data_IF_983590161054
#
_entry.id   IF_983590161054
#
_cell.length_a   1.000
_cell.length_b   1.000
_cell.length_c   1.000
_cell.angle_alpha   90.00
_cell.angle_beta   90.00
_cell.angle_gamma   90.00
#
_symmetry.space_group_name_H-M   'P 1'
#
loop_
_entity.id
_entity.type
_entity.pdbx_description
1 polymer ?
#
# COMPACT_ATOMS: atom_id res chain seq x y z
N UNK A 1 13.27 -9.37 12.72
CA UNK A 1 11.99 -8.07 12.72
C UNK A 1 11.81 -8.37 11.38
N UNK A 2 10.37 -7.84 11.18
CA UNK A 2 9.69 -7.90 9.51
C UNK A 2 9.48 -6.64 9.27
N UNK A 3 9.47 -6.09 8.03
CA UNK A 3 8.81 -5.03 7.64
C UNK A 3 7.30 -5.67 6.53
N UNK A 4 6.23 -5.25 7.02
CA UNK A 4 5.53 -5.01 5.78
C UNK A 4 5.38 -4.37 5.16
N UNK A 5 5.08 -4.53 3.95
CA UNK A 5 5.06 -3.50 2.66
C UNK A 5 3.36 -3.83 2.17
N UNK A 6 2.75 -3.12 2.01
CA UNK A 6 1.26 -2.82 1.29
C UNK A 6 0.61 -2.18 -0.09
N UNK A 7 0.35 -2.46 -0.62
CA UNK A 7 -0.20 -1.57 -1.60
C UNK A 7 -1.83 -2.24 -1.92
N UNK A 8 -2.21 -0.47 -1.22
CA UNK A 8 -4.01 -0.10 -1.46
C UNK A 8 -4.49 0.14 -2.47
N UNK A 9 -5.13 -0.38 -3.33
CA UNK A 9 -5.62 0.15 -4.60
C UNK A 9 -6.73 0.37 -4.80
N UNK A 10 -7.00 1.79 -5.24
CA UNK A 10 -8.75 2.33 -5.62
C UNK A 10 -9.12 0.96 -6.03
N UNK A 11 -8.52 0.66 -7.18
CA UNK A 11 -9.40 -0.21 -8.36
C UNK A 11 -8.50 -1.32 -9.01
N UNK A 12 -8.26 -2.42 -8.18
CA UNK A 12 -7.31 -3.38 -8.27
C UNK A 12 -6.94 -4.20 -6.95
N UNK A 13 -5.79 -4.79 -7.55
CA UNK A 13 -5.85 -6.01 -6.25
C UNK A 13 -4.89 -5.58 -5.30
N UNK A 14 -5.43 -5.66 -4.40
CA UNK A 14 -4.10 -5.41 -3.01
C UNK A 14 -3.26 -6.38 -2.93
N UNK A 15 -2.04 -6.02 -2.72
CA UNK A 15 -0.73 -6.77 -2.37
C UNK A 15 -0.10 -6.52 -0.68
N UNK A 16 0.25 -7.47 0.14
CA UNK A 16 1.20 -7.27 0.91
C UNK A 16 2.23 -8.30 1.00
N UNK A 17 3.10 -7.91 2.01
CA UNK A 17 4.42 -8.85 1.53
C UNK A 17 5.08 -8.63 2.83
N UNK A 18 6.05 -9.28 3.18
CA UNK A 18 6.79 -9.14 4.78
C UNK A 18 8.33 -9.32 4.17
N UNK A 19 9.58 -8.35 4.94
CA UNK A 19 10.79 -8.19 3.98
C UNK A 19 11.19 -8.20 5.48
N UNK A 20 12.72 -8.83 5.28
CA UNK A 20 13.40 -8.94 6.90
C UNK A 20 14.37 -7.18 6.59
N UNK A 21 14.35 -6.28 5.50
CA UNK A 21 14.67 -5.07 5.64
C UNK A 21 13.81 -4.35 4.43
N UNK A 22 14.01 -3.04 4.25
CA UNK A 22 13.48 -2.18 3.75
C UNK A 22 14.43 -1.20 2.95
N UNK A 23 15.05 -2.10 1.65
CA UNK A 23 16.06 -1.57 1.19
C UNK A 23 14.95 -1.69 -0.40
N UNK A 24 16.38 -1.00 -1.63
CA UNK A 24 15.84 -0.81 -2.49
C UNK A 24 15.43 -1.78 -3.41
N UNK A 25 16.36 -3.09 -3.26
CA UNK A 25 16.04 -4.51 -3.55
C UNK A 25 14.51 -5.17 -2.68
N UNK A 26 14.47 -4.65 -1.85
CA UNK A 26 13.34 -5.17 -1.31
C UNK A 26 11.99 -4.12 -2.27
N UNK A 27 12.38 -3.00 -2.46
CA UNK A 27 11.10 -1.76 -3.01
C UNK A 27 10.71 -2.09 -4.21
N UNK A 28 12.22 -3.11 -4.81
CA UNK A 28 11.96 -3.62 -6.51
C UNK A 28 11.16 -4.63 -6.24
N UNK A 29 11.40 -5.53 -5.78
CA UNK A 29 10.55 -6.92 -5.76
C UNK A 29 9.13 -6.87 -5.65
N UNK A 30 9.16 -5.80 -4.37
CA UNK A 30 7.37 -5.77 -4.10
C UNK A 30 6.52 -4.49 -5.27
N UNK A 31 7.18 -3.86 -6.06
CA UNK A 31 6.83 -3.34 -7.36
C UNK A 31 6.22 -4.08 -8.24
N UNK A 32 7.26 -5.42 -8.07
CA UNK A 32 6.88 -6.61 -9.51
C UNK A 32 5.67 -7.61 -9.09
N UNK A 33 6.09 -7.57 -7.44
CA UNK A 33 4.55 -7.64 -7.11
C UNK A 33 3.13 -7.55 -7.18
N UNK A 34 3.49 -5.80 -7.24
CA UNK A 34 2.00 -5.26 -7.68
C UNK A 34 2.14 -5.49 -9.16
N UNK A 35 2.64 -5.47 -9.75
CA UNK A 35 2.36 -5.98 -11.19
C UNK A 35 1.93 -7.20 -11.52
N UNK A 36 2.96 -8.03 -10.84
CA UNK A 36 2.15 -9.44 -11.41
C UNK A 36 0.87 -9.70 -10.98
N UNK A 37 0.32 -8.73 -9.29
CA UNK A 37 -1.13 -9.26 -9.55
C UNK A 37 -2.34 -7.98 -10.33
N UNK A 38 -1.63 -7.22 -10.46
CA UNK A 38 -2.45 -6.21 -11.67
C UNK A 38 -1.72 -5.98 -12.81
N UNK A 39 -1.43 -7.07 -13.49
CA UNK A 39 -1.10 -7.46 -14.83
C UNK A 39 -1.29 -6.19 -16.11
N UNK A 40 -2.83 -5.42 -16.18
CA UNK A 40 -3.20 -5.07 -17.44
C UNK A 40 -3.79 -3.90 -16.96
N UNK A 41 -3.72 -3.09 -15.59
CA UNK A 41 -4.53 -2.09 -15.28
C UNK A 41 -2.85 -1.15 -15.23
N UNK A 42 -3.10 -0.24 -15.87
CA UNK A 42 -2.42 1.30 -15.58
C UNK A 42 -2.18 1.93 -13.86
N UNK A 43 -0.88 1.32 -13.72
CA UNK A 43 -0.35 1.75 -12.27
C UNK A 43 0.18 3.25 -12.35
N UNK A 44 -0.35 3.99 -11.08
CA UNK A 44 -0.36 5.01 -10.50
C UNK A 44 -0.36 4.75 -8.66
N UNK A 45 1.33 4.82 -8.52
CA UNK A 45 1.23 4.46 -6.76
C UNK A 45 1.38 5.73 -6.32
N UNK A 46 0.91 6.36 -5.43
CA UNK A 46 1.33 7.29 -4.42
C UNK A 46 1.99 7.05 -3.04
N UNK A 47 3.33 6.89 -3.14
CA UNK A 47 4.03 6.76 -1.74
C UNK A 47 4.81 7.81 -0.89
N UNK A 48 4.86 7.18 0.20
CA UNK A 48 6.02 8.42 1.00
C UNK A 48 7.43 8.45 0.64
N UNK A 49 8.00 9.72 1.12
CA UNK A 49 9.35 10.35 0.89
C UNK A 49 10.50 9.32 1.28
N UNK A 50 10.28 8.12 1.42
CA UNK A 50 11.35 7.30 2.40
C UNK A 50 12.66 6.85 1.21
N UNK A 51 14.15 7.38 1.63
CA UNK A 51 14.86 6.85 0.87
C UNK A 51 15.12 6.06 -0.20
N UNK A 52 14.59 4.53 0.10
CA UNK A 52 14.35 3.48 -0.56
C UNK A 52 13.62 3.94 -1.60
N UNK A 53 12.57 4.31 -1.76
CA UNK A 53 11.23 4.42 -2.45
C UNK A 53 12.24 5.42 -3.67
N UNK A 54 12.79 6.35 -3.16
CA UNK A 54 13.58 7.23 -3.73
C UNK A 54 14.80 7.11 -4.90
N UNK A 55 15.46 5.73 -4.36
CA UNK A 55 16.47 5.75 -4.88
C UNK A 55 16.29 5.09 -6.69
N UNK A 56 17.56 5.47 -7.47
CA UNK A 56 17.31 5.55 -8.85
C UNK A 56 17.12 3.74 -9.28
N UNK A 57 17.67 3.00 -8.64
CA UNK A 57 17.15 1.48 -8.88
C UNK A 57 15.56 1.18 -8.48
N UNK A 58 15.31 1.92 -7.40
CA UNK A 58 13.86 1.69 -7.42
C UNK A 58 12.86 2.56 -8.41
N UNK A 59 13.14 3.85 -8.74
CA UNK A 59 12.49 4.14 -9.84
C UNK A 59 12.56 3.57 -11.04
N UNK A 60 13.70 2.97 -11.47
CA UNK A 60 14.12 2.27 -12.33
C UNK A 60 12.99 0.91 -12.83
N UNK A 61 13.04 0.36 -11.76
CA UNK A 61 12.06 -0.86 -11.70
C UNK A 61 10.71 0.00 -11.73
N UNK A 62 10.43 0.32 -11.12
CA UNK A 62 8.98 0.98 -11.36
C UNK A 62 8.58 1.64 -12.46
N UNK A 63 9.84 1.88 -13.20
CA UNK A 63 9.51 2.37 -14.18
C UNK A 63 9.39 1.15 -15.79
N UNK A 64 10.41 -0.39 -15.46
CA UNK A 64 10.47 -1.58 -15.86
C UNK A 64 8.71 -2.15 -15.48
N UNK A 65 8.17 -1.84 -14.72
CA UNK A 65 6.83 -2.77 -14.31
C UNK A 65 5.65 -1.88 -14.54
N UNK A 66 6.09 -0.59 -15.71
CA UNK A 66 4.93 0.19 -15.69
C UNK A 66 4.42 1.08 -14.73
N UNK A 67 5.24 1.39 -13.38
CA UNK A 67 4.25 1.87 -12.62
C UNK A 67 4.71 3.25 -12.48
N UNK A 68 3.63 4.62 -12.52
CA UNK A 68 3.99 6.04 -12.19
C UNK A 68 4.24 6.08 -11.06
N UNK A 69 5.36 6.58 -10.79
CA UNK A 69 5.34 7.08 -9.03
C UNK A 69 4.81 8.64 -8.79
N UNK A 70 4.04 8.69 -7.96
CA UNK A 70 4.11 10.00 -7.80
C UNK A 70 4.56 10.19 -5.59
N UNK A 71 5.27 10.85 -5.33
CA UNK A 71 5.73 10.39 -4.00
C UNK A 71 5.04 11.79 -2.85
N UNK A 72 4.93 11.37 -2.27
CA UNK A 72 3.86 12.84 -1.04
C UNK A 72 4.93 13.47 -0.20
N UNK A 73 4.63 14.55 -0.30
CA UNK A 73 5.59 15.67 0.69
C UNK A 73 5.97 15.44 1.91
N UNK A 74 6.92 15.87 2.32
CA UNK A 74 7.68 15.20 3.42
C UNK A 74 6.51 15.07 4.59
N UNK A 75 6.91 14.36 5.89
CA UNK A 75 5.55 14.67 6.77
C UNK A 75 4.73 14.71 6.82
N UNK A 76 4.29 13.59 6.05
CA UNK A 76 2.51 14.35 5.18
C UNK A 76 1.93 12.48 5.09
N UNK A 77 2.41 12.07 6.64
CA UNK A 77 1.29 10.65 6.29
C UNK A 77 -0.32 10.45 6.03
N UNK A 78 -1.30 11.51 6.61
CA UNK A 78 -2.08 11.77 6.59
C UNK A 78 -2.31 11.98 5.20
N UNK A 79 -1.87 11.85 4.01
CA UNK A 79 -1.95 12.07 2.75
C UNK A 79 -2.20 10.81 2.07
N UNK A 80 -1.64 9.70 3.03
CA UNK A 80 -1.44 8.44 2.37
C UNK A 80 -2.51 7.69 3.32
N UNK A 81 -3.29 7.21 2.23
CA UNK A 81 -5.14 6.33 2.87
C UNK A 81 -3.81 5.27 3.22
N UNK A 82 -3.18 4.02 2.89
CA UNK A 82 -2.71 2.89 3.64
C UNK A 82 -2.64 2.87 5.16
N UNK A 83 -1.95 4.29 5.41
CA UNK A 83 -1.79 5.16 6.81
C UNK A 83 -2.53 4.51 7.81
N UNK A 84 -4.45 4.82 7.56
CA UNK A 84 -5.13 4.38 8.09
C UNK A 84 -5.45 3.12 8.45
N UNK A 85 -5.14 2.02 7.69
CA UNK A 85 -5.38 0.79 7.42
C UNK A 85 -4.22 0.12 8.37
N UNK A 86 -2.77 0.31 8.24
CA UNK A 86 -1.72 0.09 9.26
C UNK A 86 -2.31 0.68 10.67
N UNK A 87 -3.05 1.75 11.26
CA UNK A 87 -3.35 2.18 11.80
C UNK A 87 -4.66 1.65 12.92
N UNK A 88 -5.65 0.96 12.19
CA UNK A 88 -6.62 -0.01 12.47
C UNK A 88 -5.94 -1.57 12.91
N UNK A 89 -4.89 -2.03 11.73
CA UNK A 89 -4.22 -3.12 12.15
C UNK A 89 -3.64 -2.70 13.77
N UNK A 90 -2.28 -2.01 13.82
CA UNK A 90 -2.40 -1.64 15.17
C UNK A 90 -3.33 -1.65 16.46
N UNK A 91 -4.41 -1.39 15.98
CA UNK A 91 -5.58 -1.30 17.44
C UNK A 91 -5.73 -2.37 17.61
N UNK A 92 -6.10 -3.55 16.74
CA UNK A 92 -6.37 -5.07 16.30
C UNK A 92 -4.81 -5.71 17.38
N UNK A 93 -3.92 -5.43 16.57
CA UNK A 93 -2.59 -6.10 17.33
C UNK A 93 -2.72 -6.03 19.02
N UNK A 94 -2.73 -4.68 19.61
CA UNK A 94 -2.91 -3.97 20.81
C UNK A 94 -3.90 -4.56 21.92
N UNK A 95 -5.11 -5.00 21.17
CA UNK A 95 -5.78 -5.91 22.01
C UNK A 95 -5.78 -7.41 21.67
N UNK A 96 -5.21 -7.94 20.96
CA UNK A 96 -4.67 -8.92 20.59
C UNK A 96 -3.48 -10.08 21.19
N UNK A 97 -3.92 -11.14 22.15
CA UNK A 97 -2.70 -11.98 23.04
C UNK A 97 -1.93 -12.65 20.99
N UNK A 98 -0.28 -12.08 21.18
CA UNK A 98 0.08 -12.68 20.03
C UNK A 98 1.49 -13.57 20.70
N UNK A 99 1.61 -15.18 20.00
CA UNK A 99 1.92 -16.38 19.89
C UNK A 99 3.68 -15.83 20.18
N UNK A 100 3.36 -15.54 18.72
CA UNK A 100 4.67 -15.59 18.36
C UNK A 100 5.02 -14.47 16.69
N UNK A 101 6.39 -14.91 16.00
CA UNK A 101 5.87 -13.66 15.19
C UNK A 101 5.21 -14.46 13.58
N UNK A 102 5.09 -15.69 13.76
CA UNK A 102 4.06 -16.40 12.37
C UNK A 102 2.71 -15.71 12.79
N UNK A 103 2.45 -16.23 13.77
CA UNK A 103 0.56 -15.51 14.40
C UNK A 103 0.76 -14.13 13.94
N UNK A 104 1.92 -13.23 14.52
CA UNK A 104 1.59 -11.69 14.23
C UNK A 104 1.34 -11.13 12.84
N UNK A 105 2.61 -11.77 12.06
CA UNK A 105 1.95 -11.94 10.13
C UNK A 105 0.59 -12.59 9.77
N UNK A 106 0.21 -13.74 10.19
CA UNK A 106 -0.84 -13.71 9.63
C UNK A 106 -1.89 -12.99 10.18
N UNK A 107 -2.01 -12.13 11.42
CA UNK A 107 -3.48 -11.36 12.14
C UNK A 107 -3.18 -9.59 10.91
N UNK A 108 -1.65 -9.64 10.28
CA UNK A 108 -1.52 -8.33 9.84
C UNK A 108 -1.89 -8.64 8.27
N UNK A 109 -1.97 -9.93 7.82
CA UNK A 109 -1.84 -10.55 6.01
C UNK A 109 -3.45 -10.60 6.34
N UNK A 110 -3.92 -11.34 7.04
CA UNK A 110 -5.53 -11.33 7.29
C UNK A 110 -6.42 -9.97 7.11
N UNK A 111 -5.92 -8.84 8.16
CA UNK A 111 -6.37 -7.85 8.80
C UNK A 111 -6.50 -7.05 7.43
N UNK A 112 -4.87 -6.44 6.87
CA UNK A 112 -4.61 -5.61 5.42
C UNK A 112 -5.35 -6.56 4.40
N UNK A 113 -5.94 -7.75 3.91
CA UNK A 113 -6.89 -8.07 3.24
C UNK A 113 -8.21 -8.09 3.27
N UNK A 114 -8.41 -7.82 4.46
CA UNK A 114 -9.96 -7.73 4.81
C UNK A 114 -10.04 -5.81 4.38
N UNK A 115 -9.05 -5.33 4.76
CA UNK A 115 -9.67 -3.70 5.00
C UNK A 115 -8.64 -3.06 3.69
N UNK A 116 -8.23 -3.97 2.80
CA UNK A 116 -7.52 -3.23 1.64
C UNK A 116 -8.92 -3.25 0.68
N UNK A 117 -10.04 -4.32 0.49
CA UNK A 117 -11.00 -4.11 -0.28
C UNK A 117 -11.52 -3.34 0.47
N UNK A 118 -12.03 -2.25 1.24
CA UNK A 118 -12.71 -1.24 1.52
C UNK A 118 -12.13 -0.18 0.78
N UNK A 119 -12.70 0.66 0.77
CA UNK A 119 -12.47 2.45 0.17
C UNK A 119 -12.84 3.31 0.84
N UNK A 120 -13.36 2.93 2.17
CA UNK A 120 -13.77 3.93 3.01
C UNK A 120 -12.46 4.25 3.65
N UNK A 121 -11.38 3.64 3.60
CA UNK A 121 -10.02 4.23 4.40
C UNK A 121 -9.38 5.40 3.75
N UNK A 122 -10.05 5.45 2.14
CA UNK A 122 -9.56 6.14 1.36
C UNK A 122 -10.59 7.26 0.52
N UNK A 123 -11.97 7.00 1.38
CA UNK A 123 -12.48 8.65 1.00
C UNK A 123 -12.35 9.73 1.21
N UNK A 124 -12.06 10.68 1.92
CA UNK A 124 -11.36 11.67 2.30
C UNK A 124 -10.41 11.39 1.21
N UNK A 125 -9.62 11.13 0.77
CA UNK A 125 -8.53 11.01 -0.06
C UNK A 125 -8.96 11.39 -2.04
N UNK A 126 -10.48 10.49 -2.33
CA UNK A 126 -10.56 10.41 -3.09
C UNK A 126 -11.59 11.10 -3.74
N UNK A 127 -12.28 12.29 -2.32
CA UNK A 127 -13.00 13.10 -2.60
C UNK A 127 -12.09 14.30 -3.20
N UNK A 128 -10.99 14.47 -2.07
CA UNK A 128 -10.32 15.67 -2.08
C UNK A 128 -8.84 15.68 -3.57
N UNK A 129 -8.70 14.43 -3.74
CA UNK A 129 -7.85 14.60 -4.94
C UNK A 129 -8.47 14.27 -6.18
N UNK A 130 -9.43 13.03 -6.33
CA UNK A 130 -9.91 12.67 -7.51
C UNK A 130 -11.70 12.99 -7.81
N UNK A 131 -12.37 13.58 -6.75
CA UNK A 131 -13.80 14.22 -6.77
C UNK A 131 -14.38 13.38 -6.34
N UNK A 132 -15.68 13.52 -6.45
CA UNK A 132 -17.15 12.42 -5.73
C UNK A 132 -17.37 11.75 -7.64
N UNK A 133 -16.91 12.27 -8.40
CA UNK A 133 -17.83 11.83 -9.97
C UNK A 133 -16.77 10.44 -9.90
N UNK A 134 -15.44 10.69 -9.68
CA UNK A 134 -14.76 9.37 -9.86
C UNK A 134 -15.02 8.09 -8.79
N UNK A 135 -15.09 8.90 -7.62
CA UNK A 135 -15.64 7.78 -6.21
C UNK A 135 -16.58 7.18 -7.27
N UNK A 136 -18.13 7.85 -7.33
CA UNK A 136 -18.78 7.41 -7.47
C UNK A 136 -18.92 6.33 -8.56
N UNK A 137 -18.31 6.50 -10.01
CA UNK A 137 -17.74 5.24 -10.85
C UNK A 137 -16.99 3.97 -10.52
N UNK A 138 -15.89 4.43 -9.69
CA UNK A 138 -15.95 3.24 -8.64
C UNK A 138 -16.45 2.55 -8.22
N UNK A 139 -17.68 2.84 -7.49
CA UNK A 139 -19.15 1.87 -6.83
C UNK A 139 -19.96 1.60 -7.80
N UNK A 140 -19.21 1.75 -9.42
CA UNK A 140 -20.00 1.29 -10.27
C UNK A 140 -21.90 2.43 -10.74
N UNK A 141 -21.89 3.46 -9.72
CA UNK A 141 -22.64 4.33 -9.94
C UNK A 141 -22.58 4.99 -11.32
#
# INVERSE_FOLDING_TARGET
>A
KANAFGFYPVNGIPVIDFKEHSKKEDVCDFFRQIRLHNPTKEIVLTLDNFRAHKAKDSIKCANECGIKLIFLPPYSPDLNPIEFIWKSIKRVISHTFIKDLNHLRRIIFEKFQEYAKRLSFADSWIEKFLGKKYKLNLLGF
#
